data_IF_633092571682
#
_entry.id   IF_633092571682
#
_cell.length_a   1.000
_cell.length_b   1.000
_cell.length_c   1.000
_cell.angle_alpha   90.00
_cell.angle_beta   90.00
_cell.angle_gamma   90.00
#
_symmetry.space_group_name_H-M   'P 1'
#
loop_
_entity.id
_entity.type
_entity.pdbx_description
1 polymer ?
#
# COMPACT_ATOMS: atom_id res chain seq x y z
N UNK A 1 -20.31 -26.88 4.60
CA UNK A 1 -19.83 -25.59 3.50
C UNK A 1 -20.96 -25.08 3.05
N UNK A 2 -21.36 -23.55 2.88
CA UNK A 2 -22.25 -23.02 3.00
C UNK A 2 -21.54 -22.06 1.06
N UNK A 3 -21.85 -22.92 -0.01
CA UNK A 3 -21.57 -22.08 -0.99
C UNK A 3 -21.89 -20.95 -1.74
N UNK A 4 -23.16 -20.51 -1.15
CA UNK A 4 -24.06 -19.17 -1.50
C UNK A 4 -23.22 -18.45 -0.63
N UNK A 5 -22.49 -18.40 0.04
CA UNK A 5 -22.04 -17.36 1.02
C UNK A 5 -20.53 -16.61 0.49
N UNK A 6 -20.19 -15.76 -0.05
CA UNK A 6 -19.01 -14.97 -1.09
C UNK A 6 -19.39 -14.28 -0.63
N UNK A 7 -17.49 -13.76 -0.99
CA UNK A 7 -17.17 -12.39 -0.92
C UNK A 7 -15.99 -12.02 -2.00
N UNK A 8 -16.36 -12.10 -2.79
CA UNK A 8 -15.06 -11.93 -4.11
C UNK A 8 -14.60 -10.75 -3.89
N UNK A 9 -13.02 -10.32 -4.28
CA UNK A 9 -13.11 -8.93 -4.02
C UNK A 9 -11.49 -9.37 -5.26
N UNK A 10 -11.42 -8.23 -6.07
CA UNK A 10 -10.25 -8.23 -6.65
C UNK A 10 -9.55 -6.88 -6.46
N UNK A 11 -8.21 -6.58 -6.44
CA UNK A 11 -7.69 -5.78 -6.40
C UNK A 11 -6.18 -5.43 -6.53
N UNK A 12 -5.86 -4.49 -7.36
CA UNK A 12 -4.80 -4.52 -8.32
C UNK A 12 -4.32 -3.50 -8.37
N UNK A 13 -2.54 -2.93 -8.14
CA UNK A 13 -2.21 -1.93 -7.56
C UNK A 13 -0.81 -1.75 -8.44
N UNK A 14 -0.52 -0.55 -9.05
CA UNK A 14 0.48 -0.70 -9.63
C UNK A 14 1.36 0.84 -8.95
N UNK A 15 2.63 0.63 -9.10
CA UNK A 15 3.60 1.89 -8.42
C UNK A 15 5.16 1.89 -8.74
N UNK A 16 5.37 2.72 -8.62
CA UNK A 16 6.74 3.01 -8.89
C UNK A 16 7.85 3.75 -7.91
N UNK A 17 8.87 3.77 -7.65
CA UNK A 17 9.59 4.53 -6.55
C UNK A 17 10.92 4.97 -7.30
N UNK A 18 10.80 6.36 -6.64
CA UNK A 18 12.07 7.25 -7.36
C UNK A 18 12.85 7.69 -5.45
N UNK A 19 14.04 7.72 -6.20
CA UNK A 19 14.41 7.72 -4.50
C UNK A 19 15.74 9.01 -5.29
N UNK A 20 15.95 10.20 -4.39
CA UNK A 20 16.81 11.15 -4.94
C UNK A 20 17.79 11.49 -3.50
N UNK A 21 18.96 12.18 -3.87
CA UNK A 21 19.85 12.59 -2.72
C UNK A 21 19.44 14.43 -2.60
N UNK A 22 19.03 15.25 -1.92
CA UNK A 22 19.13 16.35 -1.81
C UNK A 22 19.79 16.97 -0.50
N UNK A 23 20.94 17.27 -0.81
CA UNK A 23 21.77 17.38 0.47
C UNK A 23 22.11 16.28 1.27
N UNK A 24 21.93 16.47 2.17
CA UNK A 24 22.31 15.25 3.66
C UNK A 24 20.84 14.59 3.76
N UNK A 25 20.04 14.89 2.70
CA UNK A 25 18.81 13.90 3.04
C UNK A 25 18.49 13.01 1.77
N UNK A 26 17.96 11.76 1.75
CA UNK A 26 17.83 10.87 1.15
C UNK A 26 15.83 10.87 1.14
N UNK A 27 15.58 10.98 -0.18
CA UNK A 27 14.13 11.36 -0.04
C UNK A 27 13.43 10.58 -0.88
N UNK A 28 12.56 9.42 -0.70
CA UNK A 28 12.07 8.17 -1.43
C UNK A 28 10.28 8.95 -1.70
N UNK A 29 10.00 8.30 -3.26
CA UNK A 29 8.40 8.99 -2.99
C UNK A 29 8.31 7.93 -4.24
N UNK A 30 6.64 7.23 -3.52
CA UNK A 30 6.22 6.19 -4.55
C UNK A 30 4.48 6.22 -4.85
N UNK A 31 4.65 7.24 -5.97
CA UNK A 31 3.26 7.19 -6.85
C UNK A 31 2.67 5.69 -6.99
N UNK A 32 1.53 5.86 -6.52
CA UNK A 32 0.79 4.20 -6.84
C UNK A 32 -0.65 4.68 -7.52
N UNK A 33 -0.93 4.04 -8.36
CA UNK A 33 -2.71 3.49 -8.83
C UNK A 33 -3.15 2.09 -7.85
N UNK A 34 -4.44 2.55 -7.53
CA UNK A 34 -5.19 1.08 -7.33
C UNK A 34 -6.43 1.35 -7.52
N UNK A 35 -6.58 -0.36 -8.54
CA UNK A 35 -8.38 -0.59 -8.22
C UNK A 35 -8.86 -1.64 -8.15
N UNK A 36 -10.26 -1.29 -7.20
CA UNK A 36 -10.65 -2.78 -6.50
C UNK A 36 -11.86 -3.03 -6.60
N UNK A 37 -12.33 -4.15 -7.08
CA UNK A 37 -13.87 -4.74 -7.60
C UNK A 37 -13.64 -5.81 -6.61
N UNK A 38 -15.24 -5.42 -6.28
CA UNK A 38 -15.63 -6.70 -5.26
C UNK A 38 -17.15 -7.06 -5.22
N UNK A 39 -17.86 -8.28 -5.21
CA UNK A 39 -18.95 -8.62 -5.37
C UNK A 39 -18.91 -9.22 -4.36
N UNK A 40 -20.33 -9.16 -3.14
CA UNK A 40 -20.56 -9.03 -1.94
C UNK A 40 -21.91 -10.00 -2.07
N UNK A 41 -22.26 -10.85 -1.34
CA UNK A 41 -23.27 -11.81 -1.25
C UNK A 41 -24.14 -11.25 -0.03
N UNK A 42 -25.36 -10.81 0.22
CA UNK A 42 -25.71 -10.08 1.20
C UNK A 42 -27.09 -11.48 1.77
N UNK A 43 -26.42 -12.53 2.07
CA UNK A 43 -27.63 -13.31 3.16
C UNK A 43 -28.71 -13.06 3.55
N UNK A 44 -28.50 -11.62 4.52
CA UNK A 44 -29.48 -10.98 5.14
C UNK A 44 -30.96 -10.94 4.44
N UNK A 45 -30.74 -10.87 3.36
CA UNK A 45 -31.86 -10.20 2.53
C UNK A 45 -32.35 -11.48 1.84
N UNK A 46 -33.66 -11.64 1.36
CA UNK A 46 -34.65 -12.54 0.97
C UNK A 46 -34.49 -12.38 -0.59
N UNK A 47 -33.90 -13.60 -1.14
CA UNK A 47 -33.29 -14.24 -2.48
C UNK A 47 -31.59 -14.16 -2.78
N UNK A 48 -30.84 -13.78 -3.51
CA UNK A 48 -29.45 -13.58 -4.09
C UNK A 48 -29.34 -12.52 -4.23
N UNK A 49 -29.15 -11.63 -3.09
CA UNK A 49 -28.87 -10.10 -3.42
C UNK A 49 -27.27 -10.18 -3.53
N UNK A 50 -26.82 -9.38 -4.21
CA UNK A 50 -25.27 -9.30 -4.69
C UNK A 50 -24.84 -7.66 -4.71
N UNK A 51 -24.20 -7.15 -3.30
CA UNK A 51 -23.89 -5.90 -3.66
C UNK A 51 -22.51 -6.00 -4.86
N UNK A 52 -22.41 -5.34 -5.77
CA UNK A 52 -21.23 -5.02 -6.43
C UNK A 52 -20.78 -3.24 -6.37
N UNK A 53 -18.98 -3.68 -5.66
CA UNK A 53 -18.47 -2.00 -5.82
C UNK A 53 -17.14 -2.48 -6.50
N UNK A 54 -17.37 -0.87 -6.85
CA UNK A 54 -15.88 -0.65 -7.68
C UNK A 54 -15.34 0.92 -7.06
N UNK A 55 -13.86 0.48 -6.91
CA UNK A 55 -13.13 1.67 -6.56
C UNK A 55 -11.56 1.79 -7.20
N UNK A 56 -11.63 3.24 -7.89
CA UNK A 56 -10.27 3.46 -8.58
C UNK A 56 -9.92 4.69 -7.59
N UNK A 57 -8.22 4.44 -7.29
CA UNK A 57 -7.29 5.51 -6.05
C UNK A 57 -6.51 6.19 -6.95
N UNK A 58 -5.76 6.79 -7.12
CA UNK A 58 -4.27 7.48 -7.54
C UNK A 58 -3.63 7.69 -5.48
N UNK A 59 -2.86 7.82 -5.38
CA UNK A 59 -2.00 7.84 -4.16
C UNK A 59 -0.53 8.48 -4.12
N UNK A 60 0.19 8.86 -2.94
CA UNK A 60 1.26 9.02 -3.04
C UNK A 60 2.02 8.60 -1.52
N UNK A 61 2.73 8.13 -1.78
CA UNK A 61 3.68 7.63 -0.56
C UNK A 61 5.35 8.64 -0.82
N UNK A 62 5.57 9.20 0.69
CA UNK A 62 7.08 9.81 0.41
C UNK A 62 7.24 9.60 2.07
N UNK A 63 8.89 9.36 1.84
CA UNK A 63 9.53 9.13 2.78
C UNK A 63 10.79 9.75 3.11
N UNK A 64 11.28 10.88 4.13
CA UNK A 64 12.54 11.68 4.16
C UNK A 64 13.20 11.49 5.36
N UNK A 65 14.82 10.88 4.65
CA UNK A 65 15.92 10.77 5.86
C UNK A 65 16.62 11.09 5.40
N UNK A 66 17.91 11.41 6.77
CA UNK A 66 19.26 11.74 6.72
C UNK A 66 20.09 11.10 7.96
N UNK A 67 21.14 10.84 7.66
CA UNK A 67 22.32 9.81 8.81
C UNK A 67 22.18 10.92 9.69
N UNK A 68 22.28 11.02 11.00
CA UNK A 68 22.88 11.52 12.00
C UNK A 68 24.27 11.55 12.36
N UNK A 69 25.08 12.70 11.79
CA UNK A 69 26.52 12.55 12.21
C UNK A 69 26.86 12.03 13.72
N UNK A 70 27.68 10.79 13.49
CA UNK A 70 28.18 10.18 14.28
C UNK A 70 29.15 10.90 15.38
N UNK A 71 28.81 10.37 17.07
CA UNK A 71 29.14 11.26 17.75
C UNK A 71 30.84 10.56 17.83
N UNK A 72 31.61 11.04 18.02
CA UNK A 72 33.37 10.75 17.73
C UNK A 72 33.84 9.44 17.77
N UNK A 73 33.05 8.61 18.80
CA UNK A 73 33.46 7.24 19.36
C UNK A 73 32.19 6.19 19.94
N UNK A 74 31.16 6.47 18.60
CA UNK A 74 29.97 5.35 18.47
C UNK A 74 30.56 4.41 17.45
N UNK A 75 30.30 3.26 18.39
CA UNK A 75 30.56 1.69 17.71
C UNK A 75 29.37 2.23 16.14
N UNK A 76 30.44 1.33 15.12
CA UNK A 76 29.15 1.00 14.25
C UNK A 76 28.50 0.18 14.25
N UNK A 77 27.01 0.68 13.61
CA UNK A 77 25.87 -0.09 13.67
C UNK A 77 26.01 -0.22 12.18
N UNK A 78 26.29 -1.45 11.83
CA UNK A 78 26.26 -2.09 10.66
C UNK A 78 24.51 -2.42 10.42
N UNK A 79 23.57 -1.30 9.85
CA UNK A 79 22.21 -1.81 9.43
C UNK A 79 22.16 -3.14 8.03
N UNK A 80 21.40 -3.91 8.32
CA UNK A 80 21.74 -4.84 6.67
C UNK A 80 20.85 -4.02 5.83
N UNK A 81 21.38 -4.12 4.62
CA UNK A 81 21.23 -3.87 3.57
C UNK A 81 19.52 -4.38 2.96
#
# INVERSE_FOLDING_TARGET
PNPEAYRDSKNTRAWTTFTKTLGDWDVVLTPYVRDIDMNFIQHFLPGQPVEETAHQSIGLQSVAFTDLPMAPNSPSASMPR
#
